data_IF_132711758976
#
_entry.id   IF_132711758976
#
_cell.length_a   1.000
_cell.length_b   1.000
_cell.length_c   1.000
_cell.angle_alpha   90.00
_cell.angle_beta   90.00
_cell.angle_gamma   90.00
#
_symmetry.space_group_name_H-M   'P 1'
#
loop_
_entity.id
_entity.type
_entity.pdbx_description
1 polymer ?
#
# COMPACT_ATOMS: atom_id res chain seq x y z
N UNK A 1 72.87 38.68 17.38
CA UNK A 1 72.47 37.97 16.84
C UNK A 1 71.33 37.27 17.60
N UNK A 2 69.85 37.77 17.03
CA UNK A 2 68.60 36.75 18.20
C UNK A 2 67.72 37.34 17.39
N UNK A 3 66.46 37.12 16.53
CA UNK A 3 65.85 37.52 16.12
C UNK A 3 64.63 36.97 16.87
N UNK A 4 63.82 38.13 17.45
CA UNK A 4 62.21 37.92 18.15
C UNK A 4 61.35 38.29 17.49
N UNK A 5 60.91 36.54 17.09
CA UNK A 5 59.59 36.17 16.38
C UNK A 5 58.47 36.78 17.69
N UNK A 6 57.38 37.47 17.24
CA UNK A 6 56.51 38.01 18.38
C UNK A 6 55.39 36.75 18.04
N UNK A 7 54.94 35.95 18.61
CA UNK A 7 53.77 35.14 18.92
C UNK A 7 52.45 36.12 18.86
N UNK A 8 52.14 36.16 17.75
CA UNK A 8 50.24 36.57 17.33
C UNK A 8 49.92 34.47 16.89
N UNK A 9 48.67 34.68 17.32
CA UNK A 9 48.39 33.58 16.72
C UNK A 9 48.13 32.25 17.50
N UNK A 10 47.18 32.11 18.87
CA UNK A 10 46.73 31.64 19.50
C UNK A 10 44.96 31.39 19.98
N UNK A 11 44.74 32.41 20.17
CA UNK A 11 43.25 32.99 20.66
C UNK A 11 42.51 33.36 19.55
N UNK A 12 43.15 34.19 18.57
CA UNK A 12 42.35 34.10 17.19
C UNK A 12 41.93 32.69 16.23
N UNK A 13 42.45 32.27 16.51
CA UNK A 13 42.06 30.44 15.85
C UNK A 13 41.60 29.70 16.59
N UNK A 14 41.47 29.76 17.96
CA UNK A 14 40.32 29.28 18.86
C UNK A 14 38.93 29.97 18.62
N UNK A 15 38.69 31.07 18.79
CA UNK A 15 37.34 31.74 18.63
C UNK A 15 36.80 30.87 17.20
N UNK A 16 37.65 31.05 15.63
CA UNK A 16 36.89 30.62 14.60
C UNK A 16 36.52 29.18 14.66
N UNK A 17 37.55 28.13 15.02
CA UNK A 17 37.10 27.03 15.11
C UNK A 17 35.88 26.58 16.18
N UNK A 18 35.68 27.51 17.15
CA UNK A 18 34.30 26.97 17.86
C UNK A 18 33.20 27.56 17.04
N UNK A 19 32.78 28.71 16.21
CA UNK A 19 32.33 29.11 15.34
C UNK A 19 31.79 28.04 13.97
N UNK A 20 32.99 27.20 13.60
CA UNK A 20 33.35 26.19 12.74
C UNK A 20 32.25 25.05 13.05
N UNK A 21 32.26 24.89 14.39
CA UNK A 21 31.41 23.72 14.43
C UNK A 21 30.37 23.95 15.49
N UNK A 22 29.62 25.13 15.48
CA UNK A 22 28.28 25.11 16.01
C UNK A 22 27.66 24.88 15.14
N UNK A 23 27.34 24.02 15.15
CA UNK A 23 25.93 23.25 15.06
C UNK A 23 24.75 24.60 15.11
N UNK A 24 24.17 25.22 13.87
CA UNK A 24 23.52 26.19 14.01
C UNK A 24 22.03 25.31 14.95
N UNK A 25 21.22 25.77 15.65
CA UNK A 25 20.73 25.20 16.64
C UNK A 25 19.14 25.31 15.88
N UNK A 26 18.93 26.09 14.74
CA UNK A 26 18.21 26.26 13.33
C UNK A 26 17.95 24.88 12.82
N UNK A 27 19.20 24.29 12.23
CA UNK A 27 19.60 23.56 11.52
C UNK A 27 19.30 21.93 12.31
N UNK A 28 19.50 22.39 13.29
CA UNK A 28 18.98 20.64 14.40
C UNK A 28 17.53 21.11 14.64
N UNK A 29 17.18 22.34 14.86
CA UNK A 29 15.19 21.80 14.65
C UNK A 29 14.50 22.18 13.35
N UNK A 30 15.40 22.23 12.03
CA UNK A 30 15.04 21.89 10.29
C UNK A 30 15.24 20.63 10.59
N UNK A 31 16.31 19.72 11.05
CA UNK A 31 16.75 17.92 11.36
C UNK A 31 15.56 17.13 12.29
N UNK A 32 15.01 17.86 12.56
CA UNK A 32 14.13 17.33 14.11
C UNK A 32 13.16 17.82 13.56
N UNK A 33 13.00 18.87 12.45
CA UNK A 33 11.54 19.07 11.92
C UNK A 33 11.32 18.19 10.61
N UNK A 34 12.31 17.41 10.00
CA UNK A 34 11.72 17.10 8.60
C UNK A 34 11.26 15.43 9.16
N UNK A 35 12.25 15.00 10.12
CA UNK A 35 11.57 13.65 10.16
C UNK A 35 10.59 12.89 11.44
N UNK A 36 9.53 13.93 11.67
CA UNK A 36 9.21 14.02 12.51
C UNK A 36 7.99 12.29 12.28
N UNK A 37 7.69 10.81 13.18
CA UNK A 37 7.10 9.99 12.35
C UNK A 37 5.70 10.42 12.20
N UNK A 38 5.16 10.83 12.70
CA UNK A 38 3.70 11.62 11.92
C UNK A 38 3.67 11.72 10.76
N UNK A 39 5.11 12.98 10.13
CA UNK A 39 5.21 13.35 8.42
C UNK A 39 4.86 12.05 8.00
N UNK A 40 5.43 11.03 8.40
CA UNK A 40 5.14 9.58 7.54
C UNK A 40 4.36 9.04 7.26
N UNK A 41 3.18 8.89 8.10
CA UNK A 41 1.88 8.70 8.36
C UNK A 41 1.21 8.30 6.96
N UNK A 42 1.07 9.27 6.27
CA UNK A 42 0.10 9.73 4.84
C UNK A 42 1.19 9.06 3.86
N UNK A 43 2.34 9.36 3.60
CA UNK A 43 3.24 9.10 2.27
C UNK A 43 3.39 7.01 2.88
N UNK A 44 3.52 6.52 3.63
CA UNK A 44 3.71 5.60 4.12
C UNK A 44 2.16 4.62 3.31
N UNK A 45 0.63 5.25 4.34
CA UNK A 45 -0.09 4.98 3.95
C UNK A 45 -0.70 4.81 2.64
N UNK A 46 -0.50 6.17 1.42
CA UNK A 46 -0.66 5.90 0.72
C UNK A 46 -0.12 4.87 -0.67
N UNK A 47 1.89 4.91 -0.43
CA UNK A 47 2.31 3.87 -0.54
C UNK A 47 1.89 2.34 -0.53
N UNK A 48 1.37 2.38 0.63
CA UNK A 48 0.97 0.79 0.76
C UNK A 48 -0.35 0.71 0.29
N UNK A 49 -1.42 1.43 -0.04
CA UNK A 49 -2.73 1.31 -0.59
C UNK A 49 -2.34 1.14 -1.84
N UNK A 50 -1.33 1.91 -2.78
CA UNK A 50 -1.18 1.75 -3.84
C UNK A 50 -0.76 0.24 -4.07
N UNK A 51 0.43 -0.09 -3.61
CA UNK A 51 1.18 -1.47 -3.90
C UNK A 51 0.09 -2.54 -3.34
N UNK A 52 -0.62 -2.21 -2.43
CA UNK A 52 -1.57 -3.61 -2.47
C UNK A 52 -2.64 -3.38 -3.82
N UNK A 53 -3.04 -2.05 -4.60
CA UNK A 53 -3.88 -1.95 -5.40
C UNK A 53 -3.53 -2.76 -6.65
N UNK A 54 -1.96 -2.52 -7.11
CA UNK A 54 -0.59 -3.01 -8.08
C UNK A 54 -0.81 -4.22 -7.74
N UNK A 55 -0.62 -5.10 -7.19
CA UNK A 55 -0.44 -6.33 -6.39
C UNK A 55 -1.25 -7.23 -7.24
N UNK A 56 -3.53 -6.38 -6.78
CA UNK A 56 -4.05 -7.21 -7.27
C UNK A 56 -4.50 -6.77 -8.51
N UNK A 57 -4.17 -5.74 -9.11
CA UNK A 57 -4.18 -5.41 -10.73
C UNK A 57 -3.06 -6.51 -11.29
N UNK A 58 -1.82 -6.20 -11.17
CA UNK A 58 -1.29 -7.62 -11.77
C UNK A 58 -1.58 -8.96 -11.63
N UNK A 59 -2.11 -9.42 -10.75
CA UNK A 59 -2.93 -10.80 -10.62
C UNK A 59 -4.20 -10.85 -11.44
N UNK A 60 -4.29 -9.44 -11.59
CA UNK A 60 -6.34 -9.91 -12.60
C UNK A 60 -5.73 -9.10 -14.24
N UNK A 61 -4.82 -8.92 -14.56
CA UNK A 61 -4.56 -7.78 -15.69
C UNK A 61 -3.34 -8.80 -16.26
N UNK A 62 -2.17 -9.44 -15.70
CA UNK A 62 -1.30 -10.69 -16.22
C UNK A 62 -2.19 -12.11 -15.81
N UNK A 63 -1.69 -12.11 -14.92
CA UNK A 63 -1.61 -13.49 -14.18
C UNK A 63 -3.01 -14.51 -14.85
N UNK A 64 -4.26 -14.12 -14.02
CA UNK A 64 -5.28 -14.60 -14.72
C UNK A 64 -5.63 -14.68 -16.04
N UNK A 65 -5.42 -13.36 -16.77
CA UNK A 65 -5.82 -13.80 -18.54
C UNK A 65 -5.02 -14.58 -18.89
N UNK A 66 -3.71 -14.80 -18.07
CA UNK A 66 -2.34 -15.53 -19.10
C UNK A 66 -3.12 -17.33 -18.88
N UNK A 67 -3.55 -17.36 -17.35
CA UNK A 67 -3.54 -18.91 -17.18
C UNK A 67 -5.01 -19.32 -17.84
N UNK A 68 -6.35 -18.17 -18.20
CA UNK A 68 -7.04 -18.41 -19.06
C UNK A 68 -6.74 -18.85 -20.56
N UNK A 69 -6.14 -18.24 -21.01
CA UNK A 69 -5.40 -18.49 -22.28
C UNK A 69 -4.54 -19.45 -22.84
N UNK A 70 -3.79 -20.22 -21.95
CA UNK A 70 -2.92 -21.16 -21.84
C UNK A 70 -3.29 -22.30 -21.24
N UNK A 71 -4.14 -22.29 -20.30
CA UNK A 71 -4.43 -23.90 -20.22
C UNK A 71 -5.98 -24.50 -20.00
N UNK A 72 -6.67 -23.77 -21.11
CA UNK A 72 -7.80 -24.84 -21.82
C UNK A 72 -6.67 -25.82 -22.92
N UNK A 73 -7.52 -27.17 -22.90
CA UNK A 73 -9.01 -27.54 -22.66
C UNK A 73 -8.36 -28.41 -21.10
N UNK A 74 -8.13 -27.98 -20.05
CA UNK A 74 -7.57 -28.43 -19.17
C UNK A 74 -8.11 -27.76 -17.67
N UNK A 75 -9.89 -28.15 -17.70
CA UNK A 75 -10.19 -27.21 -16.99
C UNK A 75 -9.61 -27.28 -15.00
N UNK A 76 -9.33 -28.47 -14.95
CA UNK A 76 -8.71 -28.75 -13.75
C UNK A 76 -7.02 -28.55 -13.49
N UNK A 77 -6.39 -27.90 -13.95
CA UNK A 77 -5.50 -27.08 -13.91
C UNK A 77 -5.66 -25.95 -14.31
N UNK A 78 -6.26 -25.18 -15.04
CA UNK A 78 -6.78 -23.92 -14.95
C UNK A 78 -7.63 -23.52 -13.23
N UNK A 79 -8.16 -23.91 -12.57
CA UNK A 79 -8.44 -24.20 -11.46
C UNK A 79 -7.35 -24.21 -10.19
N UNK A 80 -6.54 -25.17 -10.52
CA UNK A 80 -5.68 -25.52 -10.11
C UNK A 80 -4.08 -24.52 -9.94
N UNK A 81 -4.08 -23.43 -10.91
CA UNK A 81 -3.25 -22.54 -11.29
C UNK A 81 -3.74 -21.02 -10.56
N UNK A 82 -5.28 -21.18 -11.10
CA UNK A 82 -5.93 -20.01 -10.04
C UNK A 82 -5.87 -20.24 -8.28
N UNK A 83 -6.20 -21.48 -7.66
CA UNK A 83 -6.04 -21.67 -6.95
C UNK A 83 -4.35 -21.27 -6.18
N UNK A 84 -3.90 -21.52 -6.44
CA UNK A 84 -2.22 -21.03 -6.28
C UNK A 84 -2.01 -19.73 -6.07
N UNK A 85 -2.72 -19.13 -6.82
CA UNK A 85 -2.56 -17.39 -7.29
C UNK A 85 -3.43 -17.14 -6.29
N UNK A 86 -4.55 -17.41 -5.66
CA UNK A 86 -5.42 -16.85 -4.54
C UNK A 86 -4.65 -17.29 -3.49
N UNK A 87 -4.59 -18.45 -3.15
CA UNK A 87 -3.59 -18.97 -2.05
C UNK A 87 -2.21 -18.13 -1.44
N UNK A 88 -1.41 -17.46 -2.47
CA UNK A 88 -0.44 -16.21 -2.27
C UNK A 88 -1.01 -15.05 -1.46
N UNK A 89 -2.20 -14.55 -2.05
CA UNK A 89 -2.36 -13.19 -2.02
C UNK A 89 -3.55 -12.90 -0.98
N UNK A 90 -4.23 -13.71 -0.70
CA UNK A 90 -5.46 -13.45 0.13
C UNK A 90 -5.35 -13.59 1.42
N UNK A 91 -4.56 -13.91 1.95
CA UNK A 91 -3.91 -13.27 3.24
C UNK A 91 -3.73 -11.69 3.46
N UNK A 92 -2.71 -11.37 2.68
CA UNK A 92 -1.40 -10.47 2.33
C UNK A 92 -2.34 -9.43 2.25
N UNK A 93 -3.02 -9.51 1.60
CA UNK A 93 -4.45 -7.68 0.87
C UNK A 93 -4.90 -7.21 2.09
N UNK A 94 -6.08 -8.11 3.04
CA UNK A 94 -6.30 -7.71 3.87
C UNK A 94 -5.47 -7.06 5.14
N UNK A 95 -4.33 -7.73 5.34
CA UNK A 95 -3.99 -7.24 6.40
C UNK A 95 -3.39 -5.92 5.79
N UNK A 96 -2.49 -5.48 4.54
CA UNK A 96 -2.12 -4.89 4.19
C UNK A 96 -3.58 -3.61 4.36
N UNK A 97 -4.79 -3.36 3.71
CA UNK A 97 -5.75 -2.68 3.77
C UNK A 97 -5.81 -2.39 5.73
N UNK A 98 -6.21 -2.94 5.77
CA UNK A 98 -5.96 -2.48 7.72
C UNK A 98 -4.80 -1.81 7.81
N UNK A 99 -3.81 -2.17 7.78
CA UNK A 99 -2.39 -1.85 8.30
C UNK A 99 -2.51 -0.21 7.40
N UNK A 100 -3.06 -0.01 6.19
CA UNK A 100 -2.93 1.26 5.48
C UNK A 100 -4.02 2.18 5.82
N UNK A 101 -5.04 1.67 6.59
CA UNK A 101 -6.32 1.80 6.98
C UNK A 101 -5.59 2.61 8.50
N UNK A 102 -5.53 1.81 9.13
CA UNK A 102 -5.20 2.35 10.18
C UNK A 102 -3.90 3.58 10.77
N UNK A 103 -3.03 3.16 9.02
CA UNK A 103 -2.44 4.80 9.43
C UNK A 103 -2.55 6.26 8.80
N UNK A 104 -3.74 5.54 7.92
CA UNK A 104 -4.62 6.73 7.77
C UNK A 104 -5.59 7.16 8.78
N UNK A 105 -5.66 6.85 9.56
CA UNK A 105 -6.26 7.14 11.19
C UNK A 105 -5.85 7.67 12.12
N UNK A 106 -4.25 7.25 12.09
CA UNK A 106 -3.56 7.65 13.17
C UNK A 106 -3.19 9.13 12.42
N UNK A 107 -3.16 9.04 11.21
CA UNK A 107 -2.75 10.71 10.58
C UNK A 107 -3.95 11.55 10.93
N UNK A 108 -5.33 10.88 10.70
CA UNK A 108 -6.46 12.24 11.38
C UNK A 108 -6.24 12.26 12.61
N UNK A 109 -6.20 11.45 13.42
CA UNK A 109 -5.72 11.40 15.23
C UNK A 109 -5.11 12.59 15.32
N UNK A 110 -3.57 12.25 14.48
CA UNK A 110 -2.09 13.29 15.11
C UNK A 110 -2.30 14.29 14.64
N UNK A 111 -2.91 14.84 13.28
CA UNK A 111 -2.62 16.14 12.75
C UNK A 111 -3.13 17.06 13.49
N UNK A 112 -2.46 17.91 13.35
CA UNK A 112 -2.88 19.33 14.05
C UNK A 112 -3.60 20.43 13.32
N UNK A 113 -3.77 20.08 11.99
CA UNK A 113 -4.68 20.72 11.04
C UNK A 113 -6.24 20.23 11.51
N UNK A 114 -7.13 21.14 11.80
CA UNK A 114 -8.33 21.13 12.03
C UNK A 114 -9.99 20.63 10.95
N UNK A 115 -10.62 20.55 11.19
CA UNK A 115 -11.92 20.17 10.31
C UNK A 115 -11.53 19.58 9.10
N UNK A 116 -11.71 19.99 7.96
CA UNK A 116 -11.65 18.87 6.57
C UNK A 116 -11.18 18.05 6.31
N UNK A 117 -9.84 18.25 6.85
CA UNK A 117 -8.24 17.39 7.04
C UNK A 117 -8.47 16.17 7.54
N UNK A 118 -8.87 16.58 8.72
CA UNK A 118 -8.68 15.44 9.44
C UNK A 118 -9.84 14.18 9.21
N UNK A 119 -11.00 14.80 8.56
CA UNK A 119 -12.35 13.93 7.57
C UNK A 119 -11.91 13.23 6.60
N UNK A 120 -10.99 14.33 5.51
CA UNK A 120 -10.37 13.61 4.37
C UNK A 120 -9.24 12.43 4.98
N UNK A 121 -8.67 12.50 6.01
CA UNK A 121 -7.73 11.10 6.17
C UNK A 121 -8.54 10.07 6.60
N UNK A 122 -9.70 10.37 7.31
CA UNK A 122 -10.46 9.10 7.75
C UNK A 122 -11.20 8.54 6.75
N UNK A 123 -11.60 9.15 5.84
CA UNK A 123 -12.16 8.98 4.88
C UNK A 123 -11.31 8.01 3.96
N UNK A 124 -9.86 8.75 3.29
CA UNK A 124 -8.91 7.67 3.33
C UNK A 124 -8.84 6.62 3.63
N UNK A 125 -8.66 6.44 5.09
CA UNK A 125 -8.32 5.37 5.84
C UNK A 125 -9.84 4.01 5.45
N UNK A 126 -11.08 4.85 5.57
CA UNK A 126 -12.28 4.08 5.33
C UNK A 126 -12.51 3.68 3.54
N UNK A 127 -12.38 4.45 2.77
CA UNK A 127 -11.90 3.89 1.87
C UNK A 127 -11.02 2.55 1.26
N UNK A 128 -10.03 3.00 1.83
CA UNK A 128 -8.78 1.65 1.77
C UNK A 128 -9.67 -0.02 2.35
N UNK A 129 -9.82 0.19 3.46
CA UNK A 129 -10.33 -0.78 4.16
C UNK A 129 -11.92 -1.43 3.58
N UNK A 130 -12.59 -0.74 3.09
CA UNK A 130 -13.71 -0.66 2.26
C UNK A 130 -14.02 -1.82 1.11
N UNK A 131 -12.40 -2.15 0.68
CA UNK A 131 -12.03 -3.58 -0.10
C UNK A 131 -12.64 -4.60 0.67
N UNK A 132 -12.61 -4.55 2.04
CA UNK A 132 -13.01 -5.82 2.88
C UNK A 132 -13.96 -6.34 2.69
N UNK A 133 -15.00 -5.22 3.39
CA UNK A 133 -16.50 -5.84 3.43
C UNK A 133 -16.95 -5.89 1.76
N UNK A 134 -16.29 -5.40 0.82
CA UNK A 134 -16.56 -5.45 -0.56
C UNK A 134 -16.68 -7.33 -1.31
N UNK A 135 -15.28 -7.41 -0.38
CA UNK A 135 -14.88 -9.25 -0.93
C UNK A 135 -15.96 -9.72 0.19
N UNK A 136 -16.22 -9.61 1.10
CA UNK A 136 -17.09 -10.60 1.87
C UNK A 136 -18.71 -10.81 1.66
N UNK A 137 -18.79 -9.77 0.53
CA UNK A 137 -20.15 -9.26 -0.30
C UNK A 137 -20.45 -9.73 -1.31
N UNK A 138 -19.29 -9.69 -1.92
CA UNK A 138 -19.03 -10.08 -4.21
C UNK A 138 -18.05 -11.26 -4.04
N UNK A 139 -17.43 -11.35 -3.43
CA UNK A 139 -16.34 -12.16 -3.99
C UNK A 139 -15.81 -13.65 -2.98
N UNK A 140 -16.60 -13.94 -2.39
CA UNK A 140 -16.45 -15.24 -1.36
C UNK A 140 -17.67 -15.88 -2.10
N UNK A 141 -18.83 -15.26 -2.56
CA UNK A 141 -19.86 -16.66 -3.50
C UNK A 141 -18.68 -17.04 -4.19
N UNK A 142 -18.11 -16.51 -5.22
CA UNK A 142 -17.39 -16.86 -6.36
C UNK A 142 -16.15 -17.58 -6.03
N UNK A 143 -15.88 -17.71 -5.07
CA UNK A 143 -14.36 -18.23 -4.59
C UNK A 143 -14.97 -19.59 -4.15
N UNK A 144 -15.80 -19.77 -3.31
CA UNK A 144 -16.55 -20.59 -2.99
C UNK A 144 -17.25 -21.46 -3.94
N UNK A 145 -17.76 -20.84 -5.21
CA UNK A 145 -18.29 -21.66 -6.18
C UNK A 145 -16.77 -22.42 -6.89
N UNK A 146 -15.75 -21.42 -6.98
CA UNK A 146 -14.56 -22.10 -7.23
C UNK A 146 -13.89 -23.46 -6.85
N UNK A 147 -13.94 -23.18 -5.52
CA UNK A 147 -13.71 -24.51 -4.31
C UNK A 147 -14.53 -25.37 -4.21
N UNK A 148 -15.60 -25.31 -4.75
CA UNK A 148 -16.97 -26.39 -5.16
C UNK A 148 -16.18 -27.28 -6.46
N UNK A 149 -15.72 -26.82 -7.57
CA UNK A 149 -15.22 -26.98 -8.68
C UNK A 149 -13.89 -27.97 -8.37
N UNK A 150 -13.28 -27.57 -8.12
CA UNK A 150 -11.64 -27.41 -7.39
C UNK A 150 -12.04 -29.41 -6.61
N UNK A 151 -13.25 -29.06 -5.78
CA UNK A 151 -13.46 -30.44 -4.85
C UNK A 151 -14.03 -31.39 -5.71
N UNK A 152 -15.28 -31.23 -6.66
CA UNK A 152 -15.79 -31.86 -7.27
C UNK A 152 -14.86 -32.97 -8.39
N UNK A 153 -13.76 -31.77 -8.68
CA UNK A 153 -12.73 -32.86 -9.74
C UNK A 153 -11.40 -33.79 -8.61
N UNK A 154 -11.41 -33.59 -7.38
CA UNK A 154 -10.63 -34.08 -6.44
C UNK A 154 -11.83 -35.25 -6.53
N UNK A 155 -13.13 -35.57 -6.23
CA UNK A 155 -14.05 -36.48 -6.59
C UNK A 155 -13.96 -37.07 -7.52
N UNK A 156 -12.98 -36.77 -8.45
CA UNK A 156 -13.53 -37.74 -9.48
C UNK A 156 -14.17 -37.09 -11.03
N UNK A 157 -15.39 -36.21 -10.12
CA UNK A 157 -16.31 -35.91 -11.16
C UNK A 157 -15.63 -34.44 -12.32
N UNK A 158 -15.79 -34.51 -13.69
CA UNK A 158 -15.23 -33.56 -14.18
C UNK A 158 -15.87 -32.49 -14.24
N UNK A 159 -14.96 -31.25 -14.49
CA UNK A 159 -15.64 -29.71 -13.97
C UNK A 159 -15.54 -29.20 -15.82
N UNK A 160 -16.60 -28.77 -15.99
CA UNK A 160 -16.82 -28.39 -17.45
C UNK A 160 -15.77 -27.22 -17.72
N UNK A 161 -14.69 -26.69 -18.64
CA UNK A 161 -14.45 -26.05 -19.02
C UNK A 161 -14.64 -24.61 -19.26
N UNK A 162 -16.09 -24.13 -19.91
CA UNK A 162 -16.92 -23.34 -19.82
C UNK A 162 -16.61 -22.77 -18.47
N UNK A 163 -17.39 -23.55 -17.50
CA UNK A 163 -17.68 -23.22 -16.49
C UNK A 163 -16.79 -22.58 -15.26
N UNK A 164 -15.39 -23.45 -15.09
CA UNK A 164 -14.06 -22.91 -14.94
C UNK A 164 -13.99 -21.36 -15.33
N UNK A 165 -13.59 -21.52 -16.96
CA UNK A 165 -13.46 -20.25 -17.58
C UNK A 165 -14.50 -19.14 -16.98
N UNK A 166 -15.79 -19.28 -16.95
CA UNK A 166 -16.62 -18.24 -16.53
C UNK A 166 -16.59 -17.75 -15.09
N UNK A 167 -16.02 -18.41 -14.11
CA UNK A 167 -15.77 -18.83 -12.51
C UNK A 167 -14.42 -17.90 -12.42
N UNK A 168 -13.23 -18.25 -12.94
CA UNK A 168 -11.98 -17.32 -12.70
C UNK A 168 -12.23 -16.25 -13.49
N UNK A 169 -12.83 -15.88 -14.68
CA UNK A 169 -13.46 -14.74 -15.20
C UNK A 169 -13.90 -13.90 -14.80
N UNK A 170 -15.02 -14.11 -14.12
CA UNK A 170 -16.12 -13.37 -12.75
C UNK A 170 -15.17 -12.95 -11.61
N UNK A 171 -13.97 -13.57 -11.15
CA UNK A 171 -13.58 -13.44 -10.05
C UNK A 171 -12.50 -12.40 -10.53
N UNK A 172 -11.91 -12.29 -11.80
CA UNK A 172 -10.97 -11.44 -12.18
C UNK A 172 -11.64 -10.24 -12.57
N UNK A 173 -13.06 -10.29 -12.66
CA UNK A 173 -13.45 -8.80 -13.13
C UNK A 173 -14.13 -8.30 -11.61
N UNK A 174 -14.48 -9.08 -10.28
CA UNK A 174 -14.68 -8.58 -9.18
C UNK A 174 -13.68 -8.07 -8.72
N UNK A 175 -12.34 -8.80 -8.52
CA UNK A 175 -11.01 -8.18 -8.26
C UNK A 175 -10.24 -7.33 -8.57
N UNK A 176 -10.90 -6.68 -10.06
CA UNK A 176 -10.35 -5.38 -10.45
C UNK A 176 -11.20 -4.60 -10.26
N UNK A 177 -12.56 -4.63 -9.54
CA UNK A 177 -13.38 -3.70 -9.07
C UNK A 177 -13.00 -3.50 -7.53
N UNK A 178 -12.49 -4.82 -6.63
CA UNK A 178 -12.28 -4.14 -5.72
C UNK A 178 -10.97 -3.55 -5.58
N UNK A 179 -9.95 -3.10 -6.55
CA UNK A 179 -8.79 -2.50 -6.40
C UNK A 179 -9.13 -0.90 -6.63
N UNK A 180 -9.82 -0.22 -7.04
CA UNK A 180 -10.61 0.62 -6.58
C UNK A 180 -10.50 1.30 -5.84
N UNK A 181 -10.99 1.09 -4.27
CA UNK A 181 -10.97 1.45 -3.26
C UNK A 181 -9.88 1.79 -2.97
N UNK A 182 -9.08 1.36 -3.23
CA UNK A 182 -7.34 1.36 -2.02
C UNK A 182 -6.62 2.47 -3.38
N UNK A 183 -6.95 2.41 -4.22
CA UNK A 183 -6.75 3.64 -5.22
C UNK A 183 -7.33 4.97 -5.00
N UNK A 184 -8.40 4.54 -4.81
CA UNK A 184 -9.03 5.72 -4.33
C UNK A 184 -8.65 6.37 -3.05
N UNK A 185 -8.85 5.31 -1.94
CA UNK A 185 -7.82 5.56 -0.56
C UNK A 185 -6.28 6.69 -0.77
N UNK A 186 -5.66 6.11 -1.33
CA UNK A 186 -3.92 6.24 -1.62
C UNK A 186 -4.25 7.90 -2.44
N UNK A 187 -5.27 8.24 -3.69
CA UNK A 187 -5.45 9.21 -4.11
C UNK A 187 -6.05 10.41 -3.07
N UNK A 188 -6.98 9.87 -2.56
CA UNK A 188 -7.73 10.81 -1.78
C UNK A 188 -6.36 11.38 -0.92
N UNK A 189 -5.77 10.40 -0.34
CA UNK A 189 -4.97 10.69 0.90
C UNK A 189 -3.56 12.15 0.59
N UNK A 190 -3.13 11.24 -0.72
CA UNK A 190 -2.30 12.33 -1.54
C UNK A 190 -2.88 13.49 -1.88
N UNK A 191 -3.97 14.07 -2.26
CA UNK A 191 -4.20 15.12 -2.70
C UNK A 191 -4.63 15.50 -1.42
N UNK A 192 -4.84 15.46 -0.05
CA UNK A 192 -4.95 15.64 1.13
C UNK A 192 -3.63 16.59 1.57
N UNK A 193 -2.62 15.44 1.21
CA UNK A 193 -1.42 15.77 1.76
C UNK A 193 -1.01 16.93 1.03
N UNK A 194 -0.87 17.41 -0.02
CA UNK A 194 -0.76 17.93 -1.01
C UNK A 194 -1.37 19.52 -0.64
N UNK A 195 -2.21 19.51 0.08
CA UNK A 195 -3.21 20.56 0.10
C UNK A 195 -4.16 21.05 -0.89
N UNK A 196 -3.60 20.42 -1.87
CA UNK A 196 -4.99 21.06 -3.27
C UNK A 196 -6.56 20.83 -2.50
N UNK A 197 -6.78 20.18 -1.46
CA UNK A 197 -7.96 20.24 -0.80
C UNK A 197 -7.89 20.52 0.60
N UNK A 198 -7.55 21.62 1.22
CA UNK A 198 -7.90 22.30 2.73
C UNK A 198 -9.42 22.61 2.41
#
# INVERSE_FOLDING_TARGET
MTVHIRHANAIFLLWDAKSMFAIEPSAVSKSNMMASPERMLIPVAAFSSAFLAGGMNLVSMIAVPMILKTTPPDSSLLLRQWHFIYSSGHKVGPKLAVASGLLYWTAAWTTQERGKTIALYAYSGALTMSMVPFTWLFIVRINNAIFAEIEKNRAGTPTNLADAQYLVGRWRKLNIARTVFPILGAALGLITLSGLVR
#
